data_IF_679097873351
#
_entry.id   IF_679097873351
#
_cell.length_a   1.000
_cell.length_b   1.000
_cell.length_c   1.000
_cell.angle_alpha   90.00
_cell.angle_beta   90.00
_cell.angle_gamma   90.00
#
_symmetry.space_group_name_H-M   'P 1'
#
loop_
_entity.id
_entity.type
_entity.pdbx_description
1 polymer ?
#
# COMPACT_ATOMS: atom_id res chain seq x y z
N UNK A 1 4.86 27.00 27.76
CA UNK A 1 4.71 26.41 27.13
C UNK A 1 5.44 26.60 25.45
N UNK A 2 6.41 25.13 25.48
CA UNK A 2 7.21 25.54 24.10
C UNK A 2 6.20 24.55 22.82
N UNK A 3 5.20 24.26 23.16
CA UNK A 3 4.14 23.72 22.27
C UNK A 3 4.77 21.99 21.84
N UNK A 4 5.89 22.21 22.09
CA UNK A 4 6.73 20.34 21.41
C UNK A 4 6.22 19.29 22.44
N UNK A 5 6.55 18.35 21.87
CA UNK A 5 6.12 16.47 23.08
C UNK A 5 7.37 16.92 23.83
N UNK A 6 6.37 16.50 24.82
CA UNK A 6 7.80 15.69 25.96
C UNK A 6 7.67 14.54 26.27
N UNK A 7 8.59 14.02 26.95
CA UNK A 7 8.37 12.80 27.47
C UNK A 7 9.29 12.86 28.99
N UNK A 8 9.16 14.71 29.16
CA UNK A 8 10.15 14.56 30.83
C UNK A 8 8.52 15.24 31.29
N UNK A 9 8.51 14.31 32.84
CA UNK A 9 7.19 14.41 33.43
C UNK A 9 6.70 15.72 33.62
N UNK A 10 7.91 16.69 34.31
CA UNK A 10 7.98 17.74 35.03
C UNK A 10 7.56 19.02 33.71
N UNK A 11 7.65 18.79 32.65
CA UNK A 11 7.72 19.41 31.27
C UNK A 11 6.36 19.65 30.54
N UNK A 12 5.60 18.52 30.74
CA UNK A 12 4.28 17.91 30.85
C UNK A 12 2.88 19.34 31.16
N UNK A 13 2.82 19.64 30.09
CA UNK A 13 1.13 20.55 30.58
C UNK A 13 0.30 20.08 30.27
N UNK A 14 -0.15 19.56 29.23
CA UNK A 14 -1.52 18.49 28.38
C UNK A 14 -0.52 17.32 28.00
N UNK A 15 -1.83 16.65 28.41
CA UNK A 15 -1.72 14.93 28.11
C UNK A 15 -2.51 14.74 26.44
N UNK A 16 -1.58 13.89 26.03
CA UNK A 16 -1.85 13.20 24.69
C UNK A 16 -0.99 11.97 24.31
N UNK A 17 -2.03 11.34 24.08
CA UNK A 17 -1.83 9.49 24.18
C UNK A 17 -1.02 9.70 22.63
N UNK A 18 -0.03 8.54 22.58
CA UNK A 18 0.39 8.22 21.64
C UNK A 18 -0.35 7.00 20.90
N UNK A 19 -1.07 6.76 20.28
CA UNK A 19 -1.86 5.85 19.75
C UNK A 19 -1.53 5.99 18.38
N UNK A 20 -0.65 5.20 17.89
CA UNK A 20 -0.25 4.60 16.07
C UNK A 20 -1.36 4.24 15.05
N UNK A 21 -2.60 4.18 16.24
CA UNK A 21 -3.93 3.31 15.78
C UNK A 21 -4.28 3.41 16.50
N UNK A 22 -5.72 3.55 16.00
CA UNK A 22 -6.77 4.24 16.90
C UNK A 22 -7.71 2.57 17.20
N UNK A 23 -8.42 2.23 18.81
CA UNK A 23 -9.00 1.16 19.03
C UNK A 23 -10.27 1.18 17.83
N UNK A 24 -10.19 0.04 17.53
CA UNK A 24 -11.49 -0.31 16.65
C UNK A 24 -12.63 0.25 17.15
N UNK A 25 -13.80 0.73 16.50
CA UNK A 25 -15.00 1.39 17.00
C UNK A 25 -14.50 2.69 17.35
N UNK A 26 -13.38 3.27 17.91
CA UNK A 26 -13.20 4.56 18.01
C UNK A 26 -13.72 6.05 16.90
N UNK A 27 -14.52 6.90 18.04
CA UNK A 27 -15.53 7.73 17.11
C UNK A 27 -14.68 9.07 17.21
N UNK A 28 -13.65 9.71 16.20
CA UNK A 28 -12.90 10.54 16.16
C UNK A 28 -13.88 12.01 16.52
N UNK A 29 -14.85 12.14 16.54
CA UNK A 29 -15.93 13.25 16.35
C UNK A 29 -16.39 13.56 17.61
N UNK A 30 -16.29 12.13 18.76
CA UNK A 30 -17.24 12.17 20.00
C UNK A 30 -16.17 12.20 21.03
N UNK A 31 -15.04 11.99 20.49
CA UNK A 31 -14.17 11.31 21.46
C UNK A 31 -13.59 12.67 22.65
N UNK A 32 -13.65 12.44 23.93
CA UNK A 32 -13.49 13.10 25.33
C UNK A 32 -12.24 13.92 24.65
N UNK A 33 -12.03 15.25 25.28
CA UNK A 33 -10.87 16.02 24.80
C UNK A 33 -9.23 15.58 26.10
N UNK A 34 -9.82 14.26 26.73
CA UNK A 34 -8.42 13.50 27.37
C UNK A 34 -7.92 12.44 26.50
N UNK A 35 -8.47 11.92 25.22
CA UNK A 35 -8.59 11.08 24.52
C UNK A 35 -8.98 11.13 22.86
N UNK A 36 -8.95 12.07 22.33
CA UNK A 36 -9.07 12.94 21.39
C UNK A 36 -7.77 12.74 20.58
N UNK A 37 -8.01 12.33 19.03
CA UNK A 37 -6.71 12.39 18.23
C UNK A 37 -6.27 14.10 18.64
N UNK A 38 -5.28 14.39 18.69
CA UNK A 38 -4.58 15.76 18.01
C UNK A 38 -3.25 15.58 16.88
N UNK A 39 -3.14 16.84 16.92
CA UNK A 39 -1.85 17.15 15.57
C UNK A 39 -2.74 17.10 14.47
N UNK A 40 -1.76 16.73 13.51
CA UNK A 40 -2.28 16.45 12.13
C UNK A 40 -2.74 15.45 11.47
N UNK A 41 -3.15 14.25 12.58
CA UNK A 41 -4.16 13.29 12.05
C UNK A 41 -5.26 13.68 12.96
N UNK A 42 -5.28 14.69 13.01
CA UNK A 42 -6.73 15.25 13.68
C UNK A 42 -7.35 15.86 12.08
N UNK A 43 -7.22 16.18 10.82
CA UNK A 43 -7.22 16.47 9.83
C UNK A 43 -7.37 15.26 8.57
N UNK A 44 -6.55 14.38 9.45
CA UNK A 44 -6.36 13.15 8.56
C UNK A 44 -8.10 12.41 8.02
N UNK A 45 -8.76 12.16 7.21
CA UNK A 45 -9.76 11.60 7.07
C UNK A 45 -9.73 9.81 6.79
N UNK A 46 -8.45 8.99 6.53
CA UNK A 46 -8.83 7.80 6.82
C UNK A 46 -7.83 7.20 8.16
N UNK A 47 -7.16 8.17 9.17
CA UNK A 47 -7.00 7.52 10.38
C UNK A 47 -8.41 7.50 11.21
N UNK A 48 -8.76 6.57 11.53
CA UNK A 48 -10.13 6.36 11.96
C UNK A 48 -10.31 5.11 12.84
N UNK A 49 -11.20 4.61 13.42
CA UNK A 49 -11.19 3.69 14.11
C UNK A 49 -11.13 2.31 14.47
N UNK A 50 -10.32 1.86 14.42
CA UNK A 50 -9.21 0.64 13.90
C UNK A 50 -8.46 0.87 12.73
N UNK A 51 -8.29 1.82 12.06
CA UNK A 51 -7.63 1.53 10.73
C UNK A 51 -6.78 3.03 10.32
N UNK A 52 -5.74 3.17 8.89
CA UNK A 52 -5.39 4.27 8.92
C UNK A 52 -4.85 3.81 7.13
N UNK A 53 -4.82 4.54 6.23
CA UNK A 53 -4.47 4.68 5.30
C UNK A 53 -2.89 5.09 5.15
N UNK A 54 -1.78 4.28 4.29
CA UNK A 54 -0.65 4.93 4.22
C UNK A 54 -0.05 4.94 2.49
N UNK A 55 0.08 6.06 2.23
CA UNK A 55 0.65 5.66 0.66
C UNK A 55 2.07 5.59 0.84
N UNK A 56 2.57 5.02 0.15
CA UNK A 56 4.76 4.45 -0.20
C UNK A 56 4.40 4.45 -1.58
N UNK A 57 5.31 5.47 -1.94
CA UNK A 57 6.27 5.62 -3.18
C UNK A 57 7.45 4.98 -2.92
N UNK A 58 7.53 3.88 -3.89
CA UNK A 58 8.61 3.46 -3.88
C UNK A 58 9.44 3.59 -5.11
N UNK A 59 10.82 3.91 -5.32
CA UNK A 59 11.54 3.75 -6.67
C UNK A 59 11.76 2.73 -7.09
N UNK A 60 11.87 2.08 -8.62
CA UNK A 60 12.13 0.45 -8.78
C UNK A 60 12.77 1.29 -10.24
N UNK A 61 14.17 1.58 -9.64
CA UNK A 61 14.91 1.71 -11.21
C UNK A 61 14.91 0.50 -12.18
N UNK A 62 15.07 0.84 -13.20
CA UNK A 62 15.81 -0.54 -14.15
C UNK A 62 14.86 -1.59 -14.61
N UNK A 63 13.54 -1.60 -13.76
CA UNK A 63 13.23 -3.66 -13.73
C UNK A 63 11.34 -2.63 -13.27
N UNK A 64 10.51 -3.61 -14.97
CA UNK A 64 9.56 -3.56 -14.72
C UNK A 64 8.52 -3.73 -13.80
N UNK A 65 9.03 -4.68 -12.73
CA UNK A 65 8.21 -5.75 -12.39
C UNK A 65 8.29 -7.26 -12.88
N UNK A 66 7.29 -8.46 -12.44
CA UNK A 66 6.71 -8.29 -10.92
C UNK A 66 7.93 -8.08 -9.36
N UNK A 67 7.24 -7.28 -8.78
CA UNK A 67 7.52 -7.47 -7.54
C UNK A 67 7.34 -7.97 -6.67
N UNK A 68 8.07 -8.76 -5.75
CA UNK A 68 7.39 -9.04 -4.55
C UNK A 68 7.28 -8.50 -3.42
N UNK A 69 6.39 -8.02 -2.89
CA UNK A 69 6.27 -7.01 -1.92
C UNK A 69 5.79 -7.65 -0.42
N UNK A 70 6.90 -7.97 0.21
CA UNK A 70 6.30 -7.71 1.63
C UNK A 70 6.08 -6.53 2.96
N UNK A 71 4.71 -7.05 3.67
CA UNK A 71 4.92 -5.54 4.54
C UNK A 71 4.70 -6.42 5.80
N UNK A 72 4.54 -5.58 6.99
CA UNK A 72 5.05 -6.47 8.19
C UNK A 72 4.43 -4.89 9.07
N UNK A 73 3.65 -5.13 10.14
CA UNK A 73 3.49 -4.56 10.97
C UNK A 73 4.43 -5.12 12.56
N UNK A 74 5.29 -4.13 12.62
CA UNK A 74 6.67 -3.85 13.95
C UNK A 74 6.02 -3.91 15.32
N UNK A 75 6.00 -4.14 16.19
CA UNK A 75 6.10 -3.72 17.67
C UNK A 75 6.89 -4.00 18.19
N UNK A 76 7.04 -2.49 19.09
CA UNK A 76 8.39 -2.25 19.70
C UNK A 76 7.63 -1.88 21.32
N UNK A 77 8.55 -2.12 21.93
CA UNK A 77 7.44 -2.32 23.75
C UNK A 77 8.03 -0.69 24.29
N UNK A 78 9.44 0.04 23.34
CA UNK A 78 10.15 1.38 24.06
C UNK A 78 10.00 1.82 22.56
N UNK A 79 9.32 3.09 22.77
CA UNK A 79 9.22 4.03 21.42
C UNK A 79 11.04 4.94 21.25
N UNK A 80 11.30 5.28 20.39
CA UNK A 80 12.84 5.81 19.49
C UNK A 80 12.87 7.23 20.40
N UNK A 81 11.79 7.64 20.28
CA UNK A 81 12.22 9.03 20.78
C UNK A 81 12.06 8.95 22.09
N UNK A 82 11.44 8.23 22.77
CA UNK A 82 11.33 8.21 24.77
C UNK A 82 12.62 8.18 24.71
N UNK A 83 13.53 7.04 24.17
CA UNK A 83 14.83 6.76 24.46
C UNK A 83 15.83 7.96 24.35
N UNK A 84 15.34 8.60 22.83
CA UNK A 84 16.28 9.76 22.64
C UNK A 84 15.80 10.96 23.14
N UNK A 85 14.99 11.13 23.80
CA UNK A 85 14.82 12.43 24.88
C UNK A 85 15.38 11.84 26.37
N UNK A 86 15.22 10.76 26.74
CA UNK A 86 15.92 10.26 27.92
C UNK A 86 17.20 10.21 28.01
N UNK A 87 18.49 9.95 26.60
CA UNK A 87 19.68 10.12 26.45
C UNK A 87 20.18 11.77 26.68
N UNK A 88 19.47 12.55 26.72
CA UNK A 88 20.01 13.95 26.88
C UNK A 88 20.47 13.93 28.26
N UNK A 89 19.70 13.52 29.56
CA UNK A 89 19.82 13.87 30.86
C UNK A 89 21.17 12.77 31.11
N UNK A 90 22.20 13.63 31.83
CA UNK A 90 23.02 12.53 32.20
C UNK A 90 23.11 12.18 33.88
N UNK A 91 22.36 11.81 34.13
CA UNK A 91 22.20 10.81 35.33
C UNK A 91 22.78 9.52 35.33
N UNK A 92 23.25 8.89 36.62
CA UNK A 92 23.98 7.31 36.85
C UNK A 92 22.65 6.69 36.20
N UNK A 93 21.42 6.65 36.57
CA UNK A 93 20.43 5.65 36.36
C UNK A 93 20.18 5.52 34.87
N UNK A 94 20.01 7.00 34.26
CA UNK A 94 20.11 7.06 32.79
C UNK A 94 21.33 6.24 31.98
N UNK A 95 22.21 6.71 32.51
CA UNK A 95 23.50 5.65 31.57
C UNK A 95 23.09 4.36 32.03
N UNK A 96 23.10 4.17 33.26
CA UNK A 96 22.67 2.17 33.47
C UNK A 96 22.03 1.53 32.98
N UNK A 97 20.58 2.72 32.53
CA UNK A 97 18.82 2.14 31.75
C UNK A 97 19.84 1.80 30.51
N UNK A 98 20.10 2.99 30.08
CA UNK A 98 20.79 3.02 28.63
C UNK A 98 21.97 1.74 28.10
N UNK A 99 22.71 1.55 29.20
CA UNK A 99 24.16 0.44 28.64
C UNK A 99 22.60 -0.67 28.81
N UNK A 100 22.19 -1.02 29.34
CA UNK A 100 21.17 -2.54 29.14
C UNK A 100 20.34 -2.37 28.22
N UNK A 101 19.77 -1.02 27.64
CA UNK A 101 19.14 -1.06 26.68
C UNK A 101 19.47 -1.55 25.33
N UNK A 102 21.17 -0.95 25.37
CA UNK A 102 21.81 -1.13 24.27
C UNK A 102 22.35 -2.50 23.98
N UNK A 103 22.43 -2.85 25.13
CA UNK A 103 22.83 -4.52 25.24
C UNK A 103 21.84 -5.53 24.87
N UNK A 104 20.49 -4.95 24.68
CA UNK A 104 19.00 -6.09 24.64
C UNK A 104 19.06 -6.23 23.01
N UNK A 105 18.48 -7.18 22.86
CA UNK A 105 17.96 -7.96 21.65
C UNK A 105 16.50 -6.28 21.39
N UNK A 106 16.77 -5.42 20.21
CA UNK A 106 16.21 -4.35 19.77
C UNK A 106 15.02 -4.52 18.71
N UNK A 107 15.01 -5.81 17.94
CA UNK A 107 15.08 -6.78 16.87
C UNK A 107 13.03 -6.14 17.37
N UNK A 108 12.30 -5.98 16.84
CA UNK A 108 11.12 -5.41 16.81
C UNK A 108 9.90 -6.95 16.41
N UNK A 109 8.79 -7.05 17.36
CA UNK A 109 8.29 -8.79 17.18
C UNK A 109 6.95 -8.15 15.95
N UNK A 110 7.09 -8.99 15.19
CA UNK A 110 5.71 -8.82 13.87
C UNK A 110 4.60 -9.39 14.70
N UNK A 111 4.11 -7.96 14.33
CA UNK A 111 2.08 -8.19 14.65
C UNK A 111 1.31 -9.10 13.71
N UNK A 112 2.09 -8.99 12.40
CA UNK A 112 0.94 -8.95 11.40
C UNK A 112 2.28 -9.02 10.21
N UNK A 113 1.94 -9.93 9.12
CA UNK A 113 2.60 -9.39 7.82
C UNK A 113 1.62 -10.15 6.61
N UNK A 114 2.14 -9.37 5.28
CA UNK A 114 1.65 -10.16 4.12
C UNK A 114 2.89 -10.26 3.05
N UNK A 115 2.52 -10.88 2.31
CA UNK A 115 3.48 -11.06 1.12
C UNK A 115 1.70 -11.25 -0.24
N UNK A 116 2.55 -10.40 -1.34
CA UNK A 116 1.72 -10.39 -2.26
C UNK A 116 3.12 -10.05 -4.03
N UNK A 117 2.23 -10.57 -4.80
CA UNK A 117 3.39 -10.02 -6.31
C UNK A 117 2.25 -8.94 -6.61
N UNK A 118 3.41 -8.12 -7.09
CA UNK A 118 2.88 -6.75 -7.72
C UNK A 118 3.10 -6.63 -8.87
N UNK A 119 2.28 -6.94 -9.83
CA UNK A 119 2.84 -6.50 -11.08
C UNK A 119 2.99 -4.82 -11.87
N UNK A 120 2.98 -3.86 -11.91
CA UNK A 120 2.81 -2.59 -12.52
C UNK A 120 2.14 -2.82 -13.68
N UNK A 121 2.06 -4.17 -14.40
CA UNK A 121 1.79 -3.73 -15.97
C UNK A 121 0.31 -4.08 -15.75
N UNK A 122 -0.58 -4.61 -14.59
CA UNK A 122 -1.57 -5.11 -13.88
C UNK A 122 -2.42 -3.70 -14.58
N UNK A 123 -1.29 -2.63 -13.74
CA UNK A 123 -1.95 -1.44 -13.35
C UNK A 123 -2.65 0.10 -14.55
N UNK A 124 -2.38 -0.78 -15.86
CA UNK A 124 -2.93 0.12 -16.92
C UNK A 124 -2.85 -0.88 -18.24
N UNK A 125 -3.91 -1.15 -18.79
CA UNK A 125 -4.16 -0.24 -20.32
C UNK A 125 -6.18 -0.48 -20.48
N UNK A 126 -6.99 0.76 -20.40
CA UNK A 126 -8.29 0.47 -20.86
C UNK A 126 -7.71 1.46 -22.17
N UNK A 127 -8.22 0.76 -23.13
CA UNK A 127 -8.48 1.45 -24.66
C UNK A 127 -9.52 1.47 -24.95
N UNK A 128 -9.68 2.73 -24.94
CA UNK A 128 -10.71 3.20 -26.00
C UNK A 128 -10.42 3.66 -27.48
N UNK A 129 -11.14 3.00 -28.34
CA UNK A 129 -10.94 3.38 -29.55
C UNK A 129 -11.90 2.87 -30.61
N UNK A 130 -12.49 3.88 -31.16
CA UNK A 130 -13.52 3.57 -32.45
C UNK A 130 -13.45 2.53 -33.19
N UNK A 131 -14.22 1.86 -33.66
CA UNK A 131 -13.69 0.40 -34.81
C UNK A 131 -13.99 0.78 -35.96
N UNK A 132 -13.00 0.75 -36.26
CA UNK A 132 -12.85 0.80 -37.76
C UNK A 132 -13.92 0.27 -38.29
N UNK A 133 -14.19 0.71 -39.89
CA UNK A 133 -15.51 0.18 -40.16
C UNK A 133 -15.05 -1.80 -40.92
N UNK A 134 -14.00 -2.23 -40.56
CA UNK A 134 -13.60 -3.74 -40.86
C UNK A 134 -13.09 -4.47 -39.93
N UNK A 135 -12.45 -4.25 -38.79
CA UNK A 135 -11.82 -5.10 -37.40
C UNK A 135 -12.18 -4.10 -36.56
N UNK A 136 -11.98 -4.56 -35.69
CA UNK A 136 -11.34 -4.45 -33.94
C UNK A 136 -10.08 -3.13 -33.99
N UNK A 137 -10.29 -2.79 -32.64
CA UNK A 137 -8.95 -2.02 -31.99
C UNK A 137 -7.46 -2.70 -32.19
N UNK A 138 -6.36 -2.35 -32.41
CA UNK A 138 -4.72 -2.39 -32.60
C UNK A 138 -4.90 -2.08 -31.39
N UNK A 139 -4.71 -3.55 -30.16
CA UNK A 139 -4.08 -2.99 -28.60
C UNK A 139 -2.73 -3.64 -28.64
N UNK A 140 -1.71 -2.40 -28.28
CA UNK A 140 -0.33 -2.95 -28.20
C UNK A 140 -0.30 -3.29 -26.49
N UNK A 141 -0.42 -4.63 -26.67
CA UNK A 141 0.16 -5.12 -25.24
C UNK A 141 1.45 -5.25 -25.22
N UNK A 142 1.83 -5.00 -23.97
CA UNK A 142 3.61 -5.11 -23.47
C UNK A 142 3.22 -5.39 -22.20
N UNK A 143 4.28 -6.50 -22.10
CA UNK A 143 4.25 -7.33 -20.59
C UNK A 143 5.18 -8.35 -20.59
N UNK A 144 5.47 -9.32 -19.44
CA UNK A 144 6.68 -10.24 -19.11
C UNK A 144 6.47 -11.20 -20.36
N UNK A 145 7.74 -11.52 -20.84
CA UNK A 145 7.41 -12.75 -21.83
C UNK A 145 7.34 -13.83 -21.00
N UNK A 146 6.93 -14.60 -21.69
CA UNK A 146 6.60 -16.36 -21.36
C UNK A 146 5.06 -15.78 -19.90
N UNK A 147 4.45 -14.77 -19.84
CA UNK A 147 3.60 -14.43 -19.21
C UNK A 147 2.11 -14.70 -19.68
N UNK A 148 1.10 -15.74 -19.08
CA UNK A 148 -0.58 -15.50 -19.51
C UNK A 148 -1.20 -13.86 -19.35
N UNK A 149 -1.69 -13.48 -20.20
CA UNK A 149 -2.95 -12.16 -20.58
C UNK A 149 -4.42 -12.70 -21.13
N UNK A 150 -4.66 -12.53 -20.30
CA UNK A 150 -6.52 -12.35 -20.27
C UNK A 150 -6.83 -10.94 -20.63
N UNK A 151 -7.56 -11.03 -22.44
CA UNK A 151 -7.97 -10.11 -22.95
C UNK A 151 -9.47 -10.02 -22.07
N UNK A 152 -10.02 -8.77 -21.82
CA UNK A 152 -11.55 -9.16 -21.12
C UNK A 152 -12.09 -7.56 -22.31
N UNK A 153 -13.23 -7.84 -22.44
CA UNK A 153 -14.04 -6.92 -22.69
C UNK A 153 -15.46 -6.66 -22.56
N UNK A 154 -16.35 -5.46 -22.21
CA UNK A 154 -16.98 -5.28 -21.78
C UNK A 154 -18.13 -3.90 -22.37
N UNK A 155 -19.57 -4.15 -22.31
CA UNK A 155 -20.35 -3.20 -23.21
C UNK A 155 -20.84 -2.18 -22.17
N UNK A 156 -20.50 -2.15 -20.75
CA UNK A 156 -20.97 -1.09 -19.84
C UNK A 156 -20.36 -0.78 -18.78
N UNK A 157 -18.97 -1.11 -18.76
CA UNK A 157 -17.81 -1.02 -18.27
C UNK A 157 -18.47 -1.90 -16.34
N UNK A 158 -19.29 -2.62 -16.13
CA UNK A 158 -19.35 -3.32 -15.48
C UNK A 158 -19.24 -4.70 -14.93
N UNK A 159 -19.81 -5.50 -16.25
CA UNK A 159 -19.59 -6.50 -16.60
C UNK A 159 -18.58 -6.77 -17.54
N UNK A 160 -17.24 -7.69 -17.20
CA UNK A 160 -16.35 -7.82 -17.70
C UNK A 160 -16.30 -9.77 -18.70
N UNK A 161 -15.96 -10.09 -19.54
CA UNK A 161 -15.99 -11.56 -20.05
C UNK A 161 -14.92 -11.23 -20.93
N UNK A 162 -14.27 -12.58 -20.60
CA UNK A 162 -12.92 -12.91 -21.03
C UNK A 162 -13.05 -13.06 -23.05
N UNK A 163 -12.54 -12.21 -23.52
CA UNK A 163 -11.96 -12.25 -25.13
C UNK A 163 -11.67 -13.54 -25.61
N UNK A 164 -10.21 -13.18 -25.00
CA UNK A 164 -9.12 -13.95 -25.36
C UNK A 164 -8.21 -14.57 -24.15
N UNK A 165 -7.30 -15.64 -24.04
CA UNK A 165 -6.12 -15.83 -23.30
C UNK A 165 -4.98 -16.21 -24.28
N UNK A 166 -4.13 -15.34 -23.80
CA UNK A 166 -2.71 -15.44 -24.51
C UNK A 166 -1.70 -15.54 -23.99
N UNK A 167 -0.85 -16.48 -24.63
CA UNK A 167 0.54 -16.83 -23.72
C UNK A 167 1.82 -15.75 -24.62
N UNK A 168 2.51 -14.38 -24.05
CA UNK A 168 2.72 -13.67 -24.56
C UNK A 168 4.47 -14.50 -25.08
N UNK A 169 4.70 -14.74 -26.22
CA UNK A 169 5.42 -15.54 -26.36
C UNK A 169 6.71 -13.96 -27.14
N UNK A 170 5.95 -12.77 -27.43
CA UNK A 170 7.10 -11.55 -27.93
C UNK A 170 6.64 -10.43 -27.29
N UNK A 171 7.09 -9.55 -27.05
CA UNK A 171 7.02 -8.38 -26.51
C UNK A 171 7.89 -7.10 -27.15
N UNK A 172 6.65 -6.08 -27.52
CA UNK A 172 5.43 -5.63 -27.25
C UNK A 172 5.05 -6.81 -28.56
N UNK A 173 3.57 -7.10 -28.23
CA UNK A 173 2.23 -7.91 -29.18
C UNK A 173 1.70 -7.05 -29.38
N UNK A 174 0.89 -6.88 -31.03
CA UNK A 174 -0.29 -6.49 -31.70
C UNK A 174 -1.54 -7.25 -31.19
N UNK A 175 -2.84 -7.22 -30.61
CA UNK A 175 -3.64 -7.80 -30.71
C UNK A 175 -4.51 -7.36 -31.56
N UNK A 176 -5.09 -8.13 -32.53
CA UNK A 176 -6.12 -7.78 -33.15
C UNK A 176 -7.38 -8.40 -33.04
N UNK A 177 -8.59 -7.82 -32.76
CA UNK A 177 -10.04 -8.30 -32.18
C UNK A 177 -10.58 -8.19 -33.45
N UNK A 178 -10.24 -9.08 -34.06
CA UNK A 178 -11.08 -9.68 -35.99
C UNK A 178 -12.73 -10.15 -35.46
N UNK A 179 -13.20 -10.35 -34.59
CA UNK A 179 -14.68 -10.43 -34.06
C UNK A 179 -15.00 -9.26 -33.92
N UNK A 180 -14.81 -8.18 -33.74
CA UNK A 180 -15.72 -7.10 -33.61
C UNK A 180 -16.37 -6.08 -34.30
N UNK A 181 -16.16 -6.49 -35.74
CA UNK A 181 -16.99 -6.23 -37.30
C UNK A 181 -18.29 -6.25 -36.74
N UNK A 182 -18.83 -7.61 -36.31
CA UNK A 182 -19.90 -8.05 -36.40
C UNK A 182 -20.77 -7.66 -34.66
N UNK A 183 -20.13 -6.85 -33.73
CA UNK A 183 -19.97 -7.07 -32.30
C UNK A 183 -20.72 -5.73 -32.13
N UNK A 184 -21.48 -5.50 -31.40
CA UNK A 184 -21.63 -3.79 -30.18
C UNK A 184 -20.01 -3.14 -29.86
N UNK A 185 -20.37 -2.31 -29.97
CA UNK A 185 -19.04 -1.41 -29.17
C UNK A 185 -18.74 -1.61 -28.09
N UNK A 186 -17.82 -1.88 -27.95
CA UNK A 186 -17.01 -2.60 -26.59
C UNK A 186 -15.70 -2.22 -26.10
N UNK A 187 -15.51 -2.09 -24.39
CA UNK A 187 -14.25 -1.55 -23.93
C UNK A 187 -13.40 -2.43 -23.84
N UNK A 188 -12.12 -2.33 -23.36
CA UNK A 188 -10.92 -3.35 -23.67
C UNK A 188 -10.21 -3.22 -22.16
N UNK A 189 -10.22 -4.22 -21.28
CA UNK A 189 -8.87 -4.23 -20.60
C UNK A 189 -8.01 -5.40 -20.72
N UNK A 190 -6.77 -5.51 -20.16
CA UNK A 190 -6.33 -6.82 -19.81
C UNK A 190 -5.43 -6.50 -18.04
N UNK A 191 -5.67 -8.21 -17.56
CA UNK A 191 -5.53 -8.82 -16.77
C UNK A 191 -3.98 -9.97 -16.93
N UNK A 192 -3.71 -10.03 -15.90
CA UNK A 192 -2.55 -11.19 -16.02
C UNK A 192 -2.86 -12.18 -15.08
N UNK A 193 -3.63 -13.65 -15.16
CA UNK A 193 -3.62 -14.45 -14.26
C UNK A 193 -2.32 -14.84 -13.39
N UNK A 194 -2.49 -14.30 -11.87
CA UNK A 194 -0.96 -14.60 -11.11
C UNK A 194 -1.86 -16.02 -10.70
N UNK A 195 -0.40 -17.02 -10.84
CA UNK A 195 0.06 -18.36 -10.09
C UNK A 195 0.11 -18.26 -8.76
N UNK A 196 -0.50 -18.19 -8.02
CA UNK A 196 -0.31 -17.79 -6.50
C UNK A 196 0.11 -19.58 -5.60
N UNK A 197 1.60 -19.75 -5.79
CA UNK A 197 1.38 -21.06 -4.64
C UNK A 197 1.66 -21.07 -4.01
N UNK A 198 0.56 -21.24 -3.06
CA UNK A 198 0.28 -21.21 -1.29
C UNK A 198 1.57 -22.03 -0.90
N UNK A 199 1.87 -21.73 0.27
CA UNK A 199 3.06 -22.42 1.26
C UNK A 199 2.31 -22.37 2.55
#
# INVERSE_FOLDING_TARGET
TDGEVTYALLRGANYRKDNRLLPAGFDTNSADDRIKVAGQATDDPDFTGGGDKILYLVATPGSPGPYLVEVELLFQTISAAFISDLRQDSTLEISGFTQMFDSADQTPVTVASMKFALDPSEFYKMAIQPLRDDHGPELMIAGPAGGSVDIETSTDLDHWEILETLQQTVDPFIYEDTQSGEALPRFYQLRWPVSVEEK
#
